data_IF_241438926072
#
_entry.id   IF_241438926072
#
_cell.length_a   1.000
_cell.length_b   1.000
_cell.length_c   1.000
_cell.angle_alpha   90.00
_cell.angle_beta   90.00
_cell.angle_gamma   90.00
#
_symmetry.space_group_name_H-M   'P 1'
#
loop_
_entity.id
_entity.type
_entity.pdbx_description
1 polymer ?
#
# COMPACT_ATOMS: atom_id res chain seq x y z
N UNK A 1 55.28 -31.63 -43.80
CA UNK A 1 55.00 -30.95 -42.14
C UNK A 1 54.80 -29.65 -42.42
N UNK A 2 53.62 -28.76 -42.43
CA UNK A 2 53.43 -27.52 -42.04
C UNK A 2 51.77 -27.35 -41.39
N UNK A 3 52.00 -26.75 -40.23
CA UNK A 3 50.90 -26.48 -39.02
C UNK A 3 49.67 -26.11 -39.85
N UNK A 4 48.36 -26.52 -39.35
CA UNK A 4 47.07 -26.16 -38.90
C UNK A 4 47.01 -25.30 -38.02
N UNK A 5 46.61 -23.94 -38.04
CA UNK A 5 46.12 -23.32 -36.93
C UNK A 5 45.21 -23.24 -36.41
N UNK A 6 44.37 -24.18 -35.36
CA UNK A 6 42.99 -24.39 -34.68
C UNK A 6 43.24 -22.42 -34.26
N UNK A 7 42.57 -21.93 -34.30
CA UNK A 7 41.52 -20.08 -33.79
C UNK A 7 40.55 -20.95 -33.10
N UNK A 8 41.15 -21.30 -31.36
CA UNK A 8 39.97 -21.12 -30.17
C UNK A 8 39.16 -19.68 -29.60
N UNK A 9 37.87 -19.49 -30.94
CA UNK A 9 37.32 -18.59 -29.94
C UNK A 9 37.08 -18.60 -28.40
N UNK A 10 37.52 -17.49 -27.60
CA UNK A 10 36.89 -17.60 -26.08
C UNK A 10 36.23 -16.77 -26.16
N UNK A 11 34.79 -17.17 -26.22
CA UNK A 11 33.60 -16.32 -26.28
C UNK A 11 33.67 -15.96 -24.38
N UNK A 12 34.46 -15.10 -23.76
CA UNK A 12 34.30 -14.56 -22.60
C UNK A 12 32.69 -14.23 -22.38
N UNK A 13 32.15 -14.45 -22.00
CA UNK A 13 30.65 -14.19 -21.39
C UNK A 13 30.96 -13.88 -20.06
N UNK A 14 31.22 -12.60 -20.25
CA UNK A 14 31.14 -11.33 -18.63
C UNK A 14 29.87 -12.02 -18.24
N UNK A 15 29.44 -12.72 -16.98
CA UNK A 15 28.45 -12.58 -16.27
C UNK A 15 28.39 -11.31 -15.87
N UNK A 16 27.70 -10.55 -16.33
CA UNK A 16 26.99 -9.21 -16.02
C UNK A 16 26.23 -9.63 -14.94
N UNK A 17 26.72 -9.41 -13.31
CA UNK A 17 26.45 -9.51 -12.26
C UNK A 17 25.38 -8.55 -12.11
N UNK A 18 24.03 -8.74 -12.08
CA UNK A 18 23.02 -7.45 -11.43
C UNK A 18 23.13 -7.07 -10.66
N UNK A 19 22.68 -5.85 -10.69
CA UNK A 19 22.86 -4.78 -9.67
C UNK A 19 21.86 -5.32 -8.47
N UNK A 20 22.67 -5.70 -7.14
CA UNK A 20 21.71 -5.26 -5.78
C UNK A 20 20.71 -4.27 -5.78
N UNK A 21 19.79 -4.82 -4.93
CA UNK A 21 19.17 -3.88 -4.47
C UNK A 21 19.87 -2.37 -3.60
N UNK A 22 20.36 -2.44 -2.65
CA UNK A 22 21.86 -2.07 -2.08
C UNK A 22 22.13 -0.87 -3.20
N UNK A 23 22.97 -1.54 -3.75
CA UNK A 23 23.62 -0.77 -5.35
C UNK A 23 22.32 0.11 -6.01
N UNK A 24 21.64 -0.47 -6.28
CA UNK A 24 20.32 -0.14 -7.18
C UNK A 24 19.53 1.55 -6.25
N UNK A 25 19.56 1.08 -4.55
CA UNK A 25 19.44 2.49 -3.57
C UNK A 25 20.50 3.44 -4.02
N UNK A 26 21.52 2.91 -3.52
CA UNK A 26 22.89 4.18 -3.56
C UNK A 26 22.80 4.89 -4.94
N UNK A 27 22.90 4.07 -6.25
CA UNK A 27 22.75 4.74 -6.94
C UNK A 27 21.76 5.89 -7.56
N UNK A 28 20.16 5.62 -7.42
CA UNK A 28 19.13 6.48 -7.44
C UNK A 28 19.37 7.66 -6.57
N UNK A 29 20.11 7.08 -5.18
CA UNK A 29 19.95 8.59 -4.47
C UNK A 29 20.87 9.14 -4.81
N UNK A 30 22.28 8.75 -5.35
CA UNK A 30 23.29 9.75 -5.71
C UNK A 30 23.05 10.33 -7.36
N UNK A 31 22.24 9.97 -8.08
CA UNK A 31 21.65 10.25 -9.28
C UNK A 31 20.60 11.20 -8.91
N UNK A 32 20.09 11.71 -8.05
CA UNK A 32 19.12 12.72 -7.63
C UNK A 32 19.34 13.53 -5.96
N UNK A 33 20.43 13.29 -5.35
CA UNK A 33 21.17 13.81 -4.45
C UNK A 33 20.54 15.49 -4.36
N UNK A 34 21.23 16.56 -5.57
CA UNK A 34 20.99 17.75 -5.40
C UNK A 34 19.38 18.14 -5.89
N UNK A 35 18.76 17.46 -6.04
CA UNK A 35 17.30 17.85 -6.83
C UNK A 35 17.01 17.79 -5.50
N UNK A 36 15.46 18.52 -5.78
CA UNK A 36 14.33 18.84 -4.54
C UNK A 36 13.64 17.21 -4.97
N UNK A 37 12.97 16.88 -3.51
CA UNK A 37 12.25 15.89 -3.24
C UNK A 37 11.04 15.76 -4.42
N UNK A 38 10.38 17.09 -4.48
CA UNK A 38 9.08 16.70 -5.55
C UNK A 38 9.09 17.38 -6.72
N UNK A 39 10.88 17.79 -7.00
CA UNK A 39 10.44 17.27 -8.32
C UNK A 39 10.82 16.33 -8.96
N UNK A 40 11.52 14.76 -8.26
CA UNK A 40 12.07 13.97 -8.75
C UNK A 40 10.93 12.59 -7.98
N UNK A 41 10.74 13.05 -7.18
CA UNK A 41 9.65 11.73 -6.39
C UNK A 41 8.80 10.82 -7.49
N UNK A 42 8.28 11.43 -8.36
CA UNK A 42 7.93 10.39 -9.72
C UNK A 42 8.80 9.78 -10.68
N UNK A 43 10.01 10.34 -10.77
CA UNK A 43 10.93 9.34 -11.52
C UNK A 43 11.54 8.56 -10.33
N UNK A 44 11.44 8.90 -9.55
CA UNK A 44 12.03 7.87 -8.04
C UNK A 44 10.87 6.55 -8.41
N UNK A 45 9.80 6.71 -7.92
CA UNK A 45 8.74 5.88 -8.21
C UNK A 45 8.98 4.83 -9.22
N UNK A 46 8.51 5.56 -10.90
CA UNK A 46 8.78 4.85 -11.84
C UNK A 46 10.21 3.47 -11.88
N UNK A 47 11.42 4.34 -10.94
CA UNK A 47 12.76 3.84 -11.32
C UNK A 47 12.35 2.29 -10.64
N UNK A 48 12.05 2.69 -9.33
CA UNK A 48 11.54 1.60 -7.94
C UNK A 48 10.46 0.53 -8.31
N UNK A 49 9.28 1.21 -9.15
CA UNK A 49 8.81 0.10 -10.23
C UNK A 49 8.67 -0.35 -10.89
N UNK A 50 9.86 -0.03 -11.60
CA UNK A 50 10.54 -1.18 -12.69
C UNK A 50 11.60 -1.80 -12.00
N UNK A 51 11.99 -1.87 -11.03
CA UNK A 51 13.19 -2.57 -10.14
C UNK A 51 12.28 -3.51 -9.33
N UNK A 52 11.21 -3.37 -8.54
CA UNK A 52 10.78 -4.33 -7.94
C UNK A 52 9.78 -5.44 -8.72
N UNK A 53 9.16 -4.70 -10.47
CA UNK A 53 8.69 -5.65 -10.98
C UNK A 53 9.90 -6.82 -11.79
N UNK A 54 10.95 -6.60 -11.95
CA UNK A 54 12.12 -7.74 -12.58
C UNK A 54 13.09 -8.03 -11.72
N UNK A 55 13.03 -7.82 -10.37
CA UNK A 55 14.24 -7.89 -9.58
C UNK A 55 13.19 -9.07 -7.88
N UNK A 56 13.12 -10.51 -8.14
CA UNK A 56 12.19 -11.19 -7.05
C UNK A 56 13.06 -10.92 -6.17
N UNK A 57 13.93 -10.67 -6.09
CA UNK A 57 14.72 -10.24 -4.84
C UNK A 57 14.03 -8.84 -3.28
N UNK A 58 13.06 -7.91 -4.00
CA UNK A 58 12.62 -7.18 -3.49
C UNK A 58 11.43 -7.23 -2.90
N UNK A 59 11.03 -8.67 -2.97
CA UNK A 59 9.66 -8.78 -2.66
C UNK A 59 9.99 -8.67 -0.84
N UNK A 60 11.47 -9.44 -0.18
CA UNK A 60 11.95 -9.55 0.62
C UNK A 60 12.81 -8.26 1.39
N UNK A 61 13.02 -7.35 0.44
CA UNK A 61 13.88 -6.31 0.91
C UNK A 61 13.30 -4.94 0.93
N UNK A 62 13.74 -4.45 2.53
CA UNK A 62 13.17 -3.55 3.36
C UNK A 62 13.17 -2.07 1.92
N UNK A 63 14.25 -1.92 1.40
CA UNK A 63 14.32 -0.61 0.56
C UNK A 63 14.76 0.86 1.49
N UNK A 64 15.63 0.52 2.79
CA UNK A 64 16.07 1.26 3.91
C UNK A 64 16.04 2.87 3.64
N UNK A 65 16.78 2.98 2.39
CA UNK A 65 17.11 4.20 1.62
C UNK A 65 15.88 5.26 1.41
N UNK A 66 15.21 4.15 0.59
CA UNK A 66 14.39 5.05 0.10
C UNK A 66 13.33 5.15 0.82
N UNK A 67 12.96 4.73 1.68
CA UNK A 67 12.35 4.86 3.55
C UNK A 67 12.21 5.99 4.00
N UNK A 68 13.77 6.12 4.43
CA UNK A 68 14.45 7.24 4.74
C UNK A 68 13.96 8.56 4.52
N UNK A 69 14.89 8.73 3.14
CA UNK A 69 14.99 10.12 2.23
C UNK A 69 13.54 10.68 1.17
N UNK A 70 13.10 9.21 0.77
CA UNK A 70 11.92 9.57 -0.21
C UNK A 70 10.56 9.40 0.14
N UNK A 71 10.11 8.67 1.35
CA UNK A 71 8.90 9.05 2.15
C UNK A 71 8.61 7.56 1.35
N UNK A 72 8.90 6.67 0.97
CA UNK A 72 8.40 5.46 0.63
C UNK A 72 8.14 4.41 2.34
N UNK A 73 6.84 3.93 1.69
CA UNK A 73 6.28 3.14 2.91
C UNK A 73 5.43 1.39 2.46
N UNK A 74 6.53 0.87 2.90
CA UNK A 74 6.04 -0.84 2.92
C UNK A 74 5.53 -1.40 3.62
N UNK A 75 3.87 -2.24 3.52
CA UNK A 75 3.33 -3.11 4.35
C UNK A 75 3.34 -4.42 4.31
N UNK A 76 3.67 -5.21 4.34
CA UNK A 76 3.44 -7.00 3.96
C UNK A 76 1.82 -7.10 4.88
N UNK A 77 1.28 -8.11 4.44
CA UNK A 77 0.42 -8.51 4.70
C UNK A 77 0.48 -9.60 6.02
N UNK A 78 -0.28 -9.87 6.78
CA UNK A 78 -0.05 -10.96 8.11
C UNK A 78 0.81 -12.03 7.32
N UNK A 79 0.24 -12.69 6.53
CA UNK A 79 0.29 -13.56 5.66
C UNK A 79 1.65 -13.86 4.87
N UNK A 80 2.13 -12.88 4.69
CA UNK A 80 3.49 -12.13 4.29
C UNK A 80 3.60 -12.84 2.39
N UNK A 81 1.81 -12.96 2.12
CA UNK A 81 2.11 -13.42 0.42
C UNK A 81 1.75 -11.82 -0.19
N UNK A 82 1.68 -10.75 0.22
CA UNK A 82 1.88 -9.68 -0.63
C UNK A 82 2.99 -8.40 -0.06
N UNK A 83 3.31 -7.50 -0.58
CA UNK A 83 4.05 -6.59 -0.01
C UNK A 83 3.08 -5.32 -0.67
N UNK A 84 2.80 -4.49 0.03
CA UNK A 84 2.18 -3.33 -0.06
C UNK A 84 3.35 -1.66 -0.02
N UNK A 85 3.12 -0.84 -1.52
CA UNK A 85 4.26 0.11 -1.55
C UNK A 85 3.75 1.34 -1.25
N UNK A 86 3.55 2.41 -0.41
CA UNK A 86 3.09 3.88 -0.97
C UNK A 86 4.44 4.81 -1.13
N UNK A 87 4.16 5.42 -2.29
CA UNK A 87 4.83 6.41 -2.56
C UNK A 87 4.37 7.90 -2.42
N UNK A 88 4.76 8.96 -1.72
CA UNK A 88 4.41 10.37 -1.89
C UNK A 88 5.18 10.37 -3.34
N UNK A 89 4.16 11.07 -4.06
CA UNK A 89 4.35 11.93 -5.88
C UNK A 89 3.46 13.23 -5.91
N UNK A 90 3.21 14.28 -4.73
CA UNK A 90 2.35 15.37 -4.56
C UNK A 90 3.91 16.39 -4.70
N UNK A 91 3.51 17.54 -5.46
CA UNK A 91 3.62 18.85 -5.77
C UNK A 91 4.84 19.25 -4.72
N UNK A 92 4.33 19.38 -3.38
CA UNK A 92 5.09 20.12 -2.05
C UNK A 92 3.65 20.89 -1.62
N UNK A 93 2.79 20.66 -1.74
CA UNK A 93 1.70 21.69 -1.70
C UNK A 93 0.81 21.06 -0.25
N UNK A 94 0.19 21.57 0.65
CA UNK A 94 -0.52 21.02 1.28
C UNK A 94 -1.24 19.62 1.50
N UNK A 95 -1.96 19.25 0.05
CA UNK A 95 -2.52 18.11 -0.37
C UNK A 95 -1.28 17.30 -0.10
N UNK A 96 -1.93 15.62 0.21
CA UNK A 96 -0.84 14.28 0.19
C UNK A 96 -1.50 13.90 -0.95
N UNK A 97 -0.76 13.37 -2.03
CA UNK A 97 -0.78 12.63 -3.12
C UNK A 97 -0.22 11.72 -3.69
N UNK A 98 -0.58 10.70 -3.46
CA UNK A 98 0.36 9.08 -2.97
C UNK A 98 -0.46 8.00 -3.83
N UNK A 99 0.70 7.24 -4.99
CA UNK A 99 0.18 6.57 -5.56
C UNK A 99 1.01 4.80 -4.98
N UNK A 100 0.18 3.70 -5.38
CA UNK A 100 0.31 2.92 -4.38
C UNK A 100 0.27 1.45 -4.95
N UNK A 101 0.94 0.61 -4.88
CA UNK A 101 1.57 -0.89 -5.49
C UNK A 101 1.10 -1.87 -4.42
N UNK A 102 0.87 -3.29 -4.80
CA UNK A 102 0.98 -4.47 -4.65
C UNK A 102 1.89 -5.09 -5.04
N UNK A 103 2.98 -6.08 -4.95
CA UNK A 103 3.68 -6.94 -4.95
C UNK A 103 3.18 -8.38 -4.37
N UNK A 104 3.27 -9.33 -4.94
CA UNK A 104 3.35 -10.77 -5.00
C UNK A 104 4.10 -11.21 -5.66
N UNK A 105 5.19 -12.73 -4.98
CA UNK A 105 5.78 -13.51 -5.36
C UNK A 105 4.90 -15.27 -6.06
N UNK A 106 4.97 -15.19 -7.56
CA UNK A 106 4.42 -16.21 -7.87
C UNK A 106 4.97 -17.09 -8.80
N UNK A 107 4.98 -18.32 -8.24
CA UNK A 107 5.40 -19.05 -9.52
C UNK A 107 7.26 -19.05 -9.26
N UNK A 108 7.64 -17.48 -8.49
CA UNK A 108 9.35 -17.17 -8.56
C UNK A 108 8.99 -16.09 -9.31
N UNK A 109 8.27 -15.44 -9.78
CA UNK A 109 8.11 -14.31 -10.89
C UNK A 109 7.57 -12.80 -10.26
N UNK A 110 7.89 -11.88 -10.13
CA UNK A 110 7.12 -10.59 -9.86
C UNK A 110 5.68 -10.34 -9.97
N UNK A 111 4.81 -10.45 -9.59
CA UNK A 111 3.18 -9.07 -10.22
C UNK A 111 3.26 -7.79 -9.62
N UNK A 112 3.39 -7.56 -9.86
CA UNK A 112 3.10 -5.98 -9.19
C UNK A 112 2.17 -5.17 -10.00
N UNK A 113 1.19 -4.93 -9.07
CA UNK A 113 -0.59 -4.13 -9.24
C UNK A 113 -0.46 -2.89 -8.51
N UNK A 114 -0.77 -1.83 -9.77
CA UNK A 114 -1.34 -0.93 -9.02
C UNK A 114 -2.30 -1.21 -8.13
N UNK A 115 -2.80 -0.17 -6.82
CA UNK A 115 -4.03 0.02 -6.45
C UNK A 115 -4.16 1.15 -6.38
N UNK A 116 -6.06 1.61 -5.85
CA UNK A 116 -6.65 2.62 -5.86
C UNK A 116 -6.42 2.99 -4.79
N UNK A 117 -5.34 3.52 -3.79
CA UNK A 117 -5.89 3.53 -2.36
C UNK A 117 -5.20 4.96 -1.89
N UNK A 118 -5.25 5.37 -0.76
CA UNK A 118 -4.21 6.55 -0.38
C UNK A 118 -3.39 5.60 0.67
N UNK A 119 -2.42 6.65 1.49
CA UNK A 119 -1.59 6.42 2.46
C UNK A 119 -1.76 5.39 3.11
N UNK A 120 -1.41 4.17 3.02
CA UNK A 120 -1.42 3.14 3.85
C UNK A 120 -1.24 2.93 4.92
N UNK A 121 -2.11 2.76 6.06
CA UNK A 121 -1.72 2.82 7.17
C UNK A 121 -1.46 1.73 7.93
N UNK A 122 -2.44 0.40 7.68
CA UNK A 122 -2.07 -0.83 8.19
C UNK A 122 -2.54 -1.92 6.97
N UNK A 123 -2.28 -3.10 7.28
CA UNK A 123 -3.02 -4.23 6.42
C UNK A 123 -3.61 -5.36 7.60
N UNK A 124 -4.31 -5.67 7.80
CA UNK A 124 -5.11 -6.60 8.03
C UNK A 124 -5.60 -7.67 7.10
N UNK A 125 -5.58 -8.97 7.78
CA UNK A 125 -6.04 -10.19 7.11
C UNK A 125 -7.51 -10.84 8.00
N UNK A 126 -8.67 -10.91 7.19
CA UNK A 126 -9.60 -11.48 7.70
C UNK A 126 -9.81 -12.70 6.76
N UNK A 127 -10.72 -13.90 7.47
CA UNK A 127 -11.16 -14.59 6.49
C UNK A 127 -12.71 -14.56 6.44
N UNK A 128 -12.80 -14.38 4.98
CA UNK A 128 -14.66 -14.67 4.47
C UNK A 128 -14.47 -15.31 3.52
N UNK A 129 -15.68 -16.89 4.12
CA UNK A 129 -16.06 -18.08 2.99
C UNK A 129 -14.56 -18.38 2.77
N UNK A 130 -13.64 -18.84 3.76
CA UNK A 130 -12.38 -19.56 3.57
C UNK A 130 -11.52 -19.17 3.27
N UNK A 131 -11.70 -17.77 2.25
CA UNK A 131 -10.73 -16.99 1.64
C UNK A 131 -10.15 -15.81 2.34
N UNK A 132 -8.77 -15.68 2.12
CA UNK A 132 -8.10 -14.08 2.68
C UNK A 132 -8.77 -13.32 1.74
N UNK A 133 -8.94 -12.18 2.49
CA UNK A 133 -9.62 -11.06 2.43
C UNK A 133 -8.66 -10.11 3.11
N UNK A 134 -7.77 -8.93 2.64
CA UNK A 134 -7.20 -8.02 2.99
C UNK A 134 -7.66 -6.77 3.26
N UNK A 135 -7.53 -6.66 4.55
CA UNK A 135 -8.33 -5.03 5.06
C UNK A 135 -7.27 -4.03 4.61
N UNK A 136 -7.04 -3.36 4.04
CA UNK A 136 -6.38 -1.66 3.93
C UNK A 136 -7.33 -1.00 4.16
N UNK A 137 -6.40 -0.19 5.43
CA UNK A 137 -6.33 1.30 6.20
C UNK A 137 -5.70 1.94 5.80
N UNK A 138 -6.70 3.23 5.03
CA UNK A 138 -5.71 4.51 4.45
C UNK A 138 -6.11 5.48 4.74
N UNK A 139 -5.27 6.55 4.12
CA UNK A 139 -5.88 8.51 4.79
C UNK A 139 -5.77 8.97 3.06
N UNK A 140 -6.38 9.71 3.25
CA UNK A 140 -5.83 10.65 2.11
C UNK A 140 -5.88 12.10 2.79
N UNK A 141 -4.98 13.03 2.42
CA UNK A 141 -4.51 14.09 3.01
C UNK A 141 -5.31 15.34 2.14
N UNK A 142 -6.02 15.82 2.30
CA UNK A 142 -6.65 16.89 1.61
C UNK A 142 -6.20 18.36 1.86
N UNK A 143 -6.64 19.49 1.45
CA UNK A 143 -5.94 20.64 1.58
C UNK A 143 -6.12 20.96 2.85
N UNK A 144 -4.95 21.38 3.61
CA UNK A 144 -5.08 22.06 5.08
C UNK A 144 -5.43 20.93 6.38
N UNK A 145 -6.47 21.10 6.47
CA UNK A 145 -6.81 20.49 7.97
C UNK A 145 -8.19 19.58 7.42
N UNK A 146 -8.48 19.29 6.19
CA UNK A 146 -9.38 17.92 5.61
C UNK A 146 -8.89 17.05 5.51
N UNK A 147 -9.60 15.48 5.19
CA UNK A 147 -8.82 14.49 4.60
C UNK A 147 -10.11 13.53 4.97
N UNK A 148 -9.75 12.45 4.62
CA UNK A 148 -10.23 10.66 4.28
C UNK A 148 -9.88 9.85 4.85
N UNK A 149 -10.60 9.40 6.06
CA UNK A 149 -9.86 7.98 6.61
C UNK A 149 -10.53 6.89 5.66
N UNK A 150 -10.05 5.61 5.30
CA UNK A 150 -10.66 4.74 4.63
C UNK A 150 -10.15 3.71 4.52
N UNK A 151 -11.18 2.08 4.92
CA UNK A 151 -11.13 0.80 4.95
C UNK A 151 -11.51 0.30 3.68
N UNK A 152 -10.74 -0.37 3.40
CA UNK A 152 -11.23 -1.07 1.34
C UNK A 152 -10.91 -2.38 1.71
N UNK A 153 -11.79 -3.62 1.02
CA UNK A 153 -11.30 -5.03 0.98
C UNK A 153 -10.50 -5.23 -0.25
N UNK A 154 -9.55 -6.24 -0.40
CA UNK A 154 -8.92 -7.10 -1.51
C UNK A 154 -8.79 -7.81 -1.15
N UNK A 155 -9.01 -8.88 -2.41
CA UNK A 155 -8.59 -10.48 -2.48
C UNK A 155 -6.94 -10.68 -3.18
N UNK A 156 -6.28 -11.61 -2.78
CA UNK A 156 -5.53 -12.15 -3.75
C UNK A 156 -6.00 -13.30 -4.83
N UNK A 157 -5.85 -12.92 -6.49
CA UNK A 157 -6.05 -13.48 -7.13
C UNK A 157 -4.97 -14.65 -8.02
N UNK A 158 -5.58 -16.17 -8.42
CA UNK A 158 -4.44 -17.05 -8.54
C UNK A 158 -3.29 -16.57 -9.71
N UNK A 159 -3.83 -15.18 -10.55
CA UNK A 159 -2.68 -14.30 -11.02
C UNK A 159 -1.49 -13.90 -10.69
N UNK A 160 -2.04 -13.75 -9.30
CA UNK A 160 -0.79 -12.87 -8.72
C UNK A 160 -1.51 -11.77 -8.17
N UNK A 161 -2.24 -11.09 -9.25
CA UNK A 161 -3.32 -9.88 -8.54
C UNK A 161 -3.54 -9.44 -7.79
N UNK A 162 -3.84 -8.66 -7.08
CA UNK A 162 -4.64 -7.69 -6.11
C UNK A 162 -5.94 -7.21 -6.46
N UNK A 163 -7.07 -7.30 -6.17
CA UNK A 163 -8.42 -6.97 -6.71
C UNK A 163 -9.26 -6.54 -5.64
N UNK A 164 -9.71 -5.89 -5.85
CA UNK A 164 -10.94 -5.36 -5.33
C UNK A 164 -12.41 -6.25 -5.11
N UNK A 165 -12.12 -6.35 -3.67
CA UNK A 165 -13.56 -6.75 -3.18
C UNK A 165 -14.65 -6.61 -2.31
N UNK A 166 -15.84 -6.59 -2.25
CA UNK A 166 -17.19 -6.04 -1.98
C UNK A 166 -17.44 -6.70 -0.82
N UNK A 167 -17.25 -6.38 0.86
CA UNK A 167 -17.24 -7.43 1.83
C UNK A 167 -17.59 -6.46 2.81
N UNK A 168 -18.32 -4.41 2.73
CA UNK A 168 -18.75 -4.21 3.86
C UNK A 168 -20.63 -4.42 3.58
N UNK A 169 -21.44 -5.38 3.59
CA UNK A 169 -22.89 -5.01 3.69
C UNK A 169 -23.44 -4.32 4.63
N UNK A 170 -23.94 -3.17 3.86
CA UNK A 170 -24.87 -2.21 4.38
C UNK A 170 -26.17 -2.60 4.40
N UNK A 171 -27.31 -1.92 4.55
CA UNK A 171 -28.59 -2.35 4.87
C UNK A 171 -29.46 -2.27 3.37
N UNK A 172 -28.85 -1.76 2.38
CA UNK A 172 -28.96 -1.40 0.83
C UNK A 172 -28.23 -1.67 -0.60
N UNK A 173 -26.77 -2.30 0.21
CA UNK A 173 -25.42 -2.71 -0.70
C UNK A 173 -24.46 -3.31 -0.09
N UNK A 174 -23.83 -3.64 -1.30
CA UNK A 174 -23.09 -4.07 -0.85
C UNK A 174 -21.17 -3.46 -1.16
N UNK A 175 -20.50 -2.64 -0.46
CA UNK A 175 -19.36 -2.07 -1.31
C UNK A 175 -18.20 -2.33 -0.76
N UNK A 176 -17.00 -2.26 -1.23
CA UNK A 176 -16.06 -2.63 -1.28
C UNK A 176 -14.84 -1.62 -0.69
N UNK A 177 -15.35 -0.48 -0.02
CA UNK A 177 -14.51 0.43 0.55
C UNK A 177 -15.79 1.28 1.87
N UNK A 178 -15.30 1.66 3.25
CA UNK A 178 -16.07 2.50 3.59
C UNK A 178 -14.86 3.53 3.95
N UNK A 179 -15.53 4.87 3.60
CA UNK A 179 -14.41 6.09 3.96
C UNK A 179 -15.51 6.99 5.05
N UNK A 180 -14.58 7.98 5.89
CA UNK A 180 -14.79 8.56 6.53
C UNK A 180 -14.21 9.81 6.67
N UNK A 181 -14.45 10.64 6.12
CA UNK A 181 -14.43 12.26 5.62
C UNK A 181 -14.19 12.99 6.99
N UNK A 182 -12.86 13.83 7.26
CA UNK A 182 -12.92 14.48 8.67
C UNK A 182 -12.47 16.39 8.56
N UNK A 183 -12.50 16.59 9.52
CA UNK A 183 -11.90 18.09 9.94
C UNK A 183 -11.47 18.28 10.97
N UNK A 184 -10.19 18.92 10.56
CA UNK A 184 -9.36 18.75 11.75
C UNK A 184 -9.56 19.47 13.03
N UNK A 185 -10.10 20.68 12.47
CA UNK A 185 -10.77 21.93 13.24
C UNK A 185 -11.68 21.19 14.32
N UNK A 186 -12.39 20.38 14.20
CA UNK A 186 -13.25 19.56 15.21
C UNK A 186 -12.25 18.94 16.39
N UNK A 187 -10.90 18.53 15.77
CA UNK A 187 -10.15 17.82 17.22
C UNK A 187 -10.11 18.45 18.16
N UNK A 188 -10.12 18.18 19.55
CA UNK A 188 -10.19 19.63 21.00
C UNK A 188 -8.72 19.45 21.43
N UNK A 189 -7.86 18.87 20.76
CA UNK A 189 -6.56 19.21 20.12
C UNK A 189 -5.09 18.16 19.71
N UNK A 190 -3.82 18.66 19.40
CA UNK A 190 -2.91 17.79 18.44
C UNK A 190 -2.85 16.43 18.90
N UNK A 191 -3.20 16.18 19.97
CA UNK A 191 -3.24 14.63 20.64
C UNK A 191 -4.23 13.78 20.53
N UNK A 192 -5.64 14.39 20.50
CA UNK A 192 -6.71 14.39 20.38
C UNK A 192 -7.14 13.77 19.19
N UNK A 193 -6.84 12.70 18.65
CA UNK A 193 -7.31 12.33 16.78
C UNK A 193 -8.10 10.88 17.17
N UNK A 194 -9.64 11.61 16.96
CA UNK A 194 -10.87 10.17 16.85
C UNK A 194 -10.18 9.08 15.88
N UNK A 195 -10.25 7.72 16.68
CA UNK A 195 -9.99 6.81 16.16
C UNK A 195 -11.29 6.59 14.93
N UNK A 196 -11.25 7.14 13.90
CA UNK A 196 -12.28 6.93 12.51
C UNK A 196 -12.62 5.96 11.97
N UNK A 197 -11.57 4.81 12.01
CA UNK A 197 -11.63 3.35 12.17
C UNK A 197 -10.88 2.96 13.52
N UNK A 198 -12.17 1.54 13.87
CA UNK A 198 -11.30 0.56 14.52
C UNK A 198 -11.75 -0.69 14.18
N UNK A 199 -11.33 -1.35 14.28
CA UNK A 199 -11.09 -3.12 13.98
C UNK A 199 -10.42 -3.47 15.37
N UNK A 200 -11.64 -4.55 15.75
CA UNK A 200 -10.98 -5.53 17.00
C UNK A 200 -10.13 -6.55 16.49
N UNK A 201 -9.71 -6.76 18.08
CA UNK A 201 -8.07 -7.65 17.52
C UNK A 201 -8.42 -8.97 16.91
N UNK A 202 -9.56 -9.30 16.98
CA UNK A 202 -9.70 -10.47 16.21
C UNK A 202 -10.82 -10.51 14.74
N UNK A 203 -10.75 -9.24 15.09
CA UNK A 203 -11.34 -9.02 13.50
C UNK A 203 -13.17 -9.35 13.53
N UNK A 204 -13.13 -9.38 14.65
CA UNK A 204 -14.86 -9.75 14.54
C UNK A 204 -16.11 -8.44 14.22
N UNK A 205 -14.89 -7.52 14.71
CA UNK A 205 -15.87 -6.27 14.48
C UNK A 205 -15.16 -5.20 13.60
N UNK A 206 -16.16 -4.60 12.90
CA UNK A 206 -15.39 -2.98 12.04
C UNK A 206 -16.37 -1.97 12.91
N UNK A 207 -15.89 -0.68 13.53
CA UNK A 207 -16.16 0.28 14.12
C UNK A 207 -15.80 1.70 13.05
N UNK A 208 -17.00 2.37 12.43
CA UNK A 208 -16.59 3.76 11.49
C UNK A 208 -17.61 4.90 12.46
N UNK A 209 -16.28 5.55 12.73
CA UNK A 209 -16.71 6.59 13.49
C UNK A 209 -18.04 7.00 12.62
N UNK A 210 -19.27 7.87 13.79
CA UNK A 210 -20.63 8.94 13.47
C UNK A 210 -19.89 9.70 13.29
N UNK A 211 -20.12 11.08 12.27
CA UNK A 211 -19.83 12.40 12.09
C UNK A 211 -21.09 12.70 11.97
N UNK A 212 -21.57 14.42 12.45
CA UNK A 212 -22.63 15.01 11.91
C UNK A 212 -22.34 15.66 10.26
N UNK A 213 -23.55 16.43 9.93
CA UNK A 213 -23.42 16.73 8.46
C UNK A 213 -21.97 18.01 8.47
N UNK A 214 -21.45 18.42 9.76
CA UNK A 214 -19.91 19.51 9.80
C UNK A 214 -19.14 19.14 9.96
N UNK A 215 -19.08 17.60 10.25
CA UNK A 215 -17.81 16.59 10.33
C UNK A 215 -17.69 16.41 11.44
N UNK A 216 -18.55 17.00 12.64
CA UNK A 216 -17.84 17.08 14.50
C UNK A 216 -18.14 15.49 14.78
N UNK A 217 -17.91 14.63 15.34
CA UNK A 217 -17.71 13.71 16.13
C UNK A 217 -18.37 13.42 16.59
N UNK A 218 -19.55 12.24 16.66
CA UNK A 218 -20.78 11.98 17.51
C UNK A 218 -20.63 11.13 18.72
N UNK A 219 -19.30 10.87 18.94
CA UNK A 219 -18.74 9.52 20.29
C UNK A 219 -19.68 8.20 19.86
N UNK A 220 -20.25 7.94 18.56
CA UNK A 220 -20.93 6.88 18.11
C UNK A 220 -20.43 6.03 16.71
N UNK A 221 -20.38 4.85 16.70
CA UNK A 221 -19.92 4.15 16.00
C UNK A 221 -20.84 3.26 15.37
N UNK A 222 -21.05 3.15 13.67
CA UNK A 222 -21.01 2.31 12.72
C UNK A 222 -20.46 1.40 13.32
N UNK A 223 -21.26 0.28 13.72
CA UNK A 223 -20.66 -1.42 13.96
C UNK A 223 -20.87 -2.29 12.56
N UNK A 224 -19.83 -2.99 12.10
CA UNK A 224 -20.10 -4.20 10.90
C UNK A 224 -19.49 -5.33 11.94
N UNK A 225 -20.18 -6.28 11.40
CA UNK A 225 -19.79 -7.50 12.00
C UNK A 225 -19.29 -8.41 11.11
N UNK A 226 -18.11 -9.22 11.65
CA UNK A 226 -18.07 -10.24 10.93
C UNK A 226 -18.95 -11.25 10.56
N UNK A 227 -19.50 -11.97 9.24
CA UNK A 227 -20.12 -12.88 9.15
C UNK A 227 -19.38 -13.90 8.43
N UNK A 228 -20.01 -14.83 7.80
CA UNK A 228 -19.36 -16.10 6.32
C UNK A 228 -18.65 -15.25 4.93
N UNK A 229 -19.97 -14.33 4.65
CA UNK A 229 -19.43 -13.68 3.50
C UNK A 229 -18.62 -12.36 3.54
N UNK A 230 -19.08 -11.84 4.54
CA UNK A 230 -19.07 -10.20 4.53
C UNK A 230 -18.90 -9.91 6.28
N UNK A 231 -18.15 -8.32 5.79
CA UNK A 231 -18.81 -7.63 7.49
C UNK A 231 -20.03 -7.14 7.08
N UNK A 232 -21.16 -7.37 7.80
CA UNK A 232 -22.54 -6.75 7.84
C UNK A 232 -22.68 -5.74 9.47
N UNK A 233 -23.64 -5.18 8.65
CA UNK A 233 -23.69 -3.77 9.17
C UNK A 233 -25.39 -4.07 10.37
N UNK A 234 -24.81 -3.76 11.92
CA UNK A 234 -25.94 -4.46 12.97
C UNK A 234 -26.36 -3.55 13.42
N UNK A 235 -25.50 -1.72 13.50
CA UNK A 235 -26.15 -1.02 14.43
C UNK A 235 -25.57 0.46 15.09
N UNK A 236 -26.00 0.83 15.16
CA UNK A 236 -24.65 2.01 16.23
C UNK A 236 -24.76 1.55 17.47
N UNK A 237 -22.95 1.81 17.84
CA UNK A 237 -22.70 1.85 19.55
C UNK A 237 -22.18 3.02 19.79
N UNK A 238 -21.90 2.66 20.89
CA UNK A 238 -20.80 4.01 21.44
C UNK A 238 -19.12 3.59 21.28
#
# INVERSE_FOLDING_TARGET
>A
MKNIFIFIALIFSSIIHAETLAQFESRVVKNYKDKSFYDVNQSIETEIVAKIQNDKSSFSYSFPVFQDHYNLRTHYSPDKKIKFYTFDIGGGGTMGEFSSYSQTLIYGKNVVTPIETGFILDVKQSLLNKQPIYLIESYYKGSSCVGTYAIQGFKLLASGEVEVTKIFQTKKSLLDQITVDYDCNHHMGSSDTPEYIRISKDLSTIDILLLNQNFKPLNKYLRYVKKDAAYQYLGTVK
#
